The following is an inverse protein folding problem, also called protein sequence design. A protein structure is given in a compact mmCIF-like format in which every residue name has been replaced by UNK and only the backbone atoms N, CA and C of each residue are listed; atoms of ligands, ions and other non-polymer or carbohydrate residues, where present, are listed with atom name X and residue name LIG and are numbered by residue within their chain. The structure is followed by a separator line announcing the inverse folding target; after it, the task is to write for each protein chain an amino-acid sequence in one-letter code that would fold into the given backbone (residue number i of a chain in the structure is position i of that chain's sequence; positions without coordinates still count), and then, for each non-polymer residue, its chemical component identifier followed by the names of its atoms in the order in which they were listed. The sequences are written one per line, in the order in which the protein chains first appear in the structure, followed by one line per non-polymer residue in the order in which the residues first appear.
data_IF_806728823853
#
_entry.id   IF_806728823853
#
_cell.length_a   1.000
_cell.length_b   1.000
_cell.length_c   1.000
_cell.angle_alpha   90.00
_cell.angle_beta   90.00
_cell.angle_gamma   90.00
#
_symmetry.space_group_name_H-M   'P 1'
#
loop_
_entity.id
_entity.type
_entity.pdbx_description
1 polymer ?
#
# COMPACT_ATOMS: atom_id res chain seq x y z
N UNK A 1 -11.21 -3.01 -4.17
CA UNK A 1 -10.32 -3.52 -4.68
C UNK A 1 -10.61 -3.10 -6.07
N UNK A 2 -10.02 -3.01 -6.82
CA UNK A 2 -10.22 -3.32 -8.36
C UNK A 2 -9.47 -4.12 -9.44
N UNK A 3 -9.93 -5.06 -10.19
CA UNK A 3 -8.99 -6.01 -10.92
C UNK A 3 -9.42 -5.43 -12.19
N UNK A 4 -8.01 -5.46 -12.94
CA UNK A 4 -8.52 -5.53 -14.77
C UNK A 4 -7.22 -6.47 -15.27
N UNK A 5 -7.27 -7.46 -15.98
CA UNK A 5 -7.07 -8.79 -15.88
C UNK A 5 -5.73 -9.57 -15.95
N UNK A 6 -5.05 -8.63 -15.45
CA UNK A 6 -3.28 -9.04 -14.59
C UNK A 6 -3.01 -8.42 -13.81
N UNK A 7 -3.61 -6.95 -13.19
CA UNK A 7 -3.12 -5.94 -12.37
C UNK A 7 -4.15 -5.69 -11.27
N UNK A 8 -4.13 -5.64 -9.89
CA UNK A 8 -4.91 -5.44 -9.12
C UNK A 8 -5.13 -4.08 -8.46
N UNK A 9 -5.27 -2.99 -8.33
CA UNK A 9 -5.10 -1.91 -7.71
C UNK A 9 -5.69 -1.95 -6.27
N UNK A 10 -4.77 -1.94 -5.26
CA UNK A 10 -5.03 -2.15 -3.65
C UNK A 10 -4.81 -0.15 -3.23
N UNK A 11 -5.77 0.31 -2.81
CA UNK A 11 -6.08 1.11 -2.11
C UNK A 11 -5.74 1.14 -0.42
N UNK A 12 -4.82 1.66 -0.45
CA UNK A 12 -4.70 1.15 1.40
C UNK A 12 -4.62 3.20 2.40
N UNK A 13 -5.24 3.14 3.36
CA UNK A 13 -5.51 3.97 4.28
C UNK A 13 -4.88 3.60 5.73
N UNK A 14 -3.75 4.25 6.45
CA UNK A 14 -3.88 4.01 7.79
C UNK A 14 -5.01 5.04 8.21
N UNK A 15 -5.85 4.55 9.25
CA UNK A 15 -7.18 5.46 10.03
C UNK A 15 -6.49 5.83 11.20
N UNK A 16 -5.43 5.43 12.28
CA UNK A 16 -4.92 5.48 13.06
C UNK A 16 -3.85 6.60 13.21
N UNK A 17 -3.56 7.08 14.49
CA UNK A 17 -2.48 8.03 14.83
C UNK A 17 -1.35 7.78 15.05
N UNK A 18 -0.86 6.15 15.04
CA UNK A 18 0.16 5.68 15.12
C UNK A 18 0.30 4.56 13.78
N UNK A 19 1.54 4.27 13.49
CA UNK A 19 2.52 3.39 12.15
C UNK A 19 1.24 1.62 12.39
N UNK A 20 1.82 1.60 11.62
CA UNK A 20 0.34 0.10 10.47
C UNK A 20 1.69 -0.60 9.97
N UNK A 21 0.89 -1.83 10.41
CA UNK A 21 1.54 -2.75 8.94
C UNK A 21 0.94 -3.52 8.20
N UNK A 22 0.90 -3.80 6.83
CA UNK A 22 0.20 -4.32 6.16
C UNK A 22 0.77 -5.10 5.28
N UNK A 23 0.42 -7.06 5.17
CA UNK A 23 1.04 -7.55 4.84
C UNK A 23 1.04 -7.58 3.01
N UNK A 24 1.92 -7.42 2.16
CA UNK A 24 1.84 -7.30 0.46
C UNK A 24 1.98 -9.32 0.22
N UNK A 25 1.11 -9.45 -0.90
CA UNK A 25 1.30 -11.03 -1.25
C UNK A 25 1.83 -10.87 -2.20
N UNK A 26 2.34 -10.10 -3.01
CA UNK A 26 3.51 -9.44 -4.28
C UNK A 26 3.97 -8.50 -4.19
N UNK A 27 4.83 -8.10 -5.46
CA UNK A 27 5.30 -7.25 -5.62
C UNK A 27 4.46 -5.98 -5.65
N UNK A 28 4.77 -4.52 -5.43
CA UNK A 28 4.03 -3.81 -5.69
C UNK A 28 4.59 -2.15 -6.16
N UNK A 29 4.06 -1.87 -7.00
CA UNK A 29 4.47 -0.64 -7.67
C UNK A 29 3.92 0.52 -6.65
N UNK A 30 4.49 1.78 -6.42
CA UNK A 30 3.38 2.87 -5.81
C UNK A 30 2.92 3.39 -7.22
N UNK A 31 1.54 3.95 -6.84
CA UNK A 31 1.12 4.88 -8.06
C UNK A 31 0.61 6.29 -7.42
N UNK A 32 0.45 5.98 -5.91
CA UNK A 32 -0.40 7.29 -5.41
C UNK A 32 0.50 7.35 -4.25
N UNK A 33 0.93 7.98 -3.26
CA UNK A 33 0.78 8.44 -1.71
C UNK A 33 0.72 9.69 -1.19
N UNK A 34 0.51 10.23 -0.20
CA UNK A 34 0.29 11.21 0.78
C UNK A 34 1.87 11.34 1.21
N UNK A 35 2.46 10.42 1.43
CA UNK A 35 3.75 10.17 2.26
C UNK A 35 4.53 9.43 1.42
N UNK A 36 5.92 9.30 2.33
CA UNK A 36 7.29 8.06 1.63
C UNK A 36 6.45 6.83 1.51
N UNK A 37 6.63 5.84 0.91
CA UNK A 37 6.30 4.82 1.28
C UNK A 37 7.62 3.98 1.21
N UNK A 38 7.12 3.05 2.44
CA UNK A 38 8.07 1.96 2.67
C UNK A 38 7.75 0.97 3.11
N UNK A 39 8.67 0.06 1.99
CA UNK A 39 8.21 -1.31 1.56
C UNK A 39 9.63 -2.28 1.92
N UNK A 40 9.52 -2.58 2.97
CA UNK A 40 10.45 -4.30 3.00
C UNK A 40 9.74 -5.23 3.56
N UNK A 41 10.50 -6.65 3.00
CA UNK A 41 10.07 -7.40 3.83
C UNK A 41 8.97 -8.10 2.97
N UNK A 42 8.57 -7.41 1.93
CA UNK A 42 6.89 -7.28 1.41
C UNK A 42 5.82 -7.52 2.73
N UNK A 43 5.72 -6.23 2.95
CA UNK A 43 5.24 -5.28 4.12
C UNK A 43 5.02 -4.10 3.68
N UNK A 44 4.26 -3.46 4.00
CA UNK A 44 3.86 -1.84 3.62
C UNK A 44 4.30 -1.32 5.10
N UNK A 45 5.07 -0.48 5.40
CA UNK A 45 4.68 0.51 6.81
C UNK A 45 4.37 1.82 6.28
N UNK A 46 3.09 1.92 7.26
CA UNK A 46 2.35 3.45 6.90
C UNK A 46 2.30 3.81 8.10
N UNK A 47 2.89 4.97 7.66
CA UNK A 47 3.02 6.30 8.87
C UNK A 47 1.85 6.79 9.27
N UNK A 48 1.35 6.78 10.69
CA UNK A 48 0.10 7.85 10.71
C UNK A 48 -0.78 8.51 9.96
N UNK A 49 -2.05 8.16 9.60
CA UNK A 49 -3.05 8.92 8.67
C UNK A 49 -2.72 8.65 7.20
N UNK A 50 -1.70 7.90 6.84
CA UNK A 50 -0.85 7.68 5.38
C UNK A 50 -1.82 6.91 4.79
N UNK A 51 -2.25 6.91 3.12
CA UNK A 51 -2.80 6.75 2.40
C UNK A 51 -2.37 6.32 0.94
N UNK A 52 -2.05 5.49 0.17
CA UNK A 52 -1.26 5.25 -0.64
C UNK A 52 -2.31 3.96 -1.90
N UNK A 53 -2.00 4.46 -2.51
CA UNK A 53 -2.72 3.67 -4.01
C UNK A 53 -1.45 2.90 -4.44
N UNK A 54 -1.89 1.00 -4.74
CA UNK A 54 -0.55 0.54 -5.11
C UNK A 54 -1.33 -0.33 -6.18
N UNK A 55 0.01 -0.85 -7.65
CA UNK A 55 -0.37 -1.88 -8.04
C UNK A 55 -0.04 -3.32 -8.17
N UNK A 56 -0.36 -4.08 -7.85
CA UNK A 56 0.17 -5.39 -7.18
C UNK A 56 -0.29 -6.29 -8.70
N UNK A 57 1.01 -6.90 -8.76
CA UNK A 57 0.73 -8.41 -9.82
C UNK A 57 0.46 -9.65 -9.12
#
# INVERSE_FOLDING_TARGET
MRQDDQQTILCIQNLQNKETHFPLSSKAQVLLSNDQVNIQNQQLKLSPYQATILLIE
#
